data_IF_967767767531
#
_entry.id   IF_967767767531
#
_cell.length_a   1.000
_cell.length_b   1.000
_cell.length_c   1.000
_cell.angle_alpha   90.00
_cell.angle_beta   90.00
_cell.angle_gamma   90.00
#
_symmetry.space_group_name_H-M   'P 1'
#
loop_
_entity.id
_entity.type
_entity.pdbx_description
1 polymer ?
#
# COMPACT_ATOMS: atom_id res chain seq x y z
N UNK A 1 25.02 4.43 21.62
CA UNK A 1 25.21 4.03 20.19
C UNK A 1 24.05 4.40 19.06
N UNK A 2 23.52 5.08 18.66
CA UNK A 2 24.15 6.18 17.86
C UNK A 2 22.91 7.10 16.83
N UNK A 3 22.48 8.33 17.88
CA UNK A 3 21.94 9.32 17.68
C UNK A 3 21.74 10.19 15.75
N UNK A 4 23.21 9.71 15.51
CA UNK A 4 22.78 10.28 14.30
C UNK A 4 22.51 9.13 12.82
N UNK A 5 22.32 8.15 12.79
CA UNK A 5 21.37 7.50 12.65
C UNK A 5 19.91 7.63 12.25
N UNK A 6 19.12 7.88 13.51
CA UNK A 6 18.07 8.08 13.37
C UNK A 6 17.47 9.58 12.58
N UNK A 7 18.46 10.35 12.92
CA UNK A 7 18.15 11.83 12.83
C UNK A 7 18.24 12.11 11.39
N UNK A 8 19.39 11.34 10.44
CA UNK A 8 19.52 11.55 8.95
C UNK A 8 18.47 10.80 8.28
N UNK A 9 18.04 9.41 8.74
CA UNK A 9 16.91 8.69 8.11
C UNK A 9 15.70 9.76 7.94
N UNK A 10 15.47 10.61 9.19
CA UNK A 10 14.55 11.39 9.15
C UNK A 10 14.65 12.67 8.74
N UNK A 11 15.41 12.89 8.08
CA UNK A 11 15.86 14.19 7.15
C UNK A 11 15.58 13.61 5.85
N UNK A 12 16.07 12.35 5.48
CA UNK A 12 15.85 12.08 4.28
C UNK A 12 14.46 11.32 4.15
N UNK A 13 13.79 10.56 5.04
CA UNK A 13 12.37 10.62 4.34
C UNK A 13 11.64 12.22 4.76
N UNK A 14 11.59 12.92 5.62
CA UNK A 14 11.07 14.23 4.95
C UNK A 14 11.70 15.15 3.69
N UNK A 15 12.55 15.22 3.19
CA UNK A 15 12.84 15.43 2.17
C UNK A 15 12.64 15.06 0.45
N UNK A 16 12.62 13.36 1.07
CA UNK A 16 11.53 12.39 -0.22
C UNK A 16 9.99 12.96 -0.17
N UNK A 17 9.34 13.41 1.25
CA UNK A 17 8.45 13.65 1.04
C UNK A 17 7.58 15.16 0.54
N UNK A 18 8.66 15.88 0.37
CA UNK A 18 8.36 17.38 -0.18
C UNK A 18 9.06 17.10 -1.65
N UNK A 19 9.57 15.90 -2.10
CA UNK A 19 9.87 16.20 -3.50
C UNK A 19 8.78 15.41 -4.43
N UNK A 20 8.38 14.22 -3.67
CA UNK A 20 7.10 13.53 -4.14
C UNK A 20 6.67 13.53 -4.88
N UNK A 21 5.76 14.62 -4.72
CA UNK A 21 4.43 15.15 -6.15
C UNK A 21 5.21 15.15 -7.34
N UNK A 22 6.74 16.07 -7.23
CA UNK A 22 7.23 16.39 -8.25
C UNK A 22 7.80 14.81 -9.26
N UNK A 23 7.99 14.82 -8.42
CA UNK A 23 8.39 13.06 -8.84
C UNK A 23 7.72 12.16 -9.66
N UNK A 24 6.40 12.11 -8.81
CA UNK A 24 5.28 11.66 -9.60
C UNK A 24 4.85 11.67 -10.80
N UNK A 25 4.30 13.67 -10.59
CA UNK A 25 4.19 14.22 -11.82
C UNK A 25 5.03 14.19 -13.33
N UNK A 26 6.74 14.06 -12.50
CA UNK A 26 7.21 13.30 -14.31
C UNK A 26 6.96 12.21 -14.86
N UNK A 27 6.72 11.25 -13.77
CA UNK A 27 6.48 9.63 -14.12
C UNK A 27 5.33 9.41 -14.65
N UNK A 28 4.33 9.78 -14.19
CA UNK A 28 2.24 9.31 -13.95
C UNK A 28 1.81 11.17 -14.82
N UNK A 29 1.73 10.45 -16.50
CA UNK A 29 1.22 11.62 -17.17
C UNK A 29 -0.15 11.68 -16.66
N UNK A 30 -0.83 12.92 -17.06
CA UNK A 30 -2.53 13.19 -16.87
C UNK A 30 -3.16 12.68 -15.65
N UNK A 31 -2.81 12.01 -14.64
CA UNK A 31 -3.31 11.96 -13.32
C UNK A 31 -3.17 12.78 -12.28
N UNK A 32 -2.82 13.55 -12.28
CA UNK A 32 -2.47 15.05 -11.55
C UNK A 32 -3.57 14.67 -10.16
N UNK A 33 -5.02 15.08 -10.13
CA UNK A 33 -5.64 14.63 -9.11
C UNK A 33 -5.46 13.68 -7.88
N UNK A 34 -5.16 12.47 -9.00
CA UNK A 34 -4.87 11.53 -7.79
C UNK A 34 -3.80 11.52 -7.40
N UNK A 35 -2.41 11.82 -8.12
CA UNK A 35 -1.17 12.15 -7.42
C UNK A 35 -1.73 13.02 -6.08
N UNK A 36 -1.82 13.86 -6.20
CA UNK A 36 -2.37 15.54 -5.50
C UNK A 36 -2.86 14.54 -4.53
N UNK A 37 -3.83 13.87 -4.18
CA UNK A 37 -4.55 12.68 -3.37
C UNK A 37 -4.09 11.95 -2.39
N UNK A 38 -2.93 11.44 -3.27
CA UNK A 38 -2.16 9.63 -2.57
C UNK A 38 -0.92 10.99 -1.92
N UNK A 39 -0.54 12.31 -2.34
CA UNK A 39 0.94 12.73 -1.87
C UNK A 39 0.30 13.47 -0.65
N UNK A 40 -1.22 14.35 -0.68
CA UNK A 40 -1.83 14.55 0.60
C UNK A 40 -1.69 13.63 1.90
N UNK A 41 -2.20 12.15 1.47
CA UNK A 41 -2.56 11.53 2.76
C UNK A 41 -1.07 10.53 3.40
N UNK A 42 -0.25 10.29 2.06
CA UNK A 42 0.94 10.67 2.58
C UNK A 42 1.72 11.11 3.59
N UNK A 43 1.65 12.03 3.09
CA UNK A 43 2.18 13.71 4.21
C UNK A 43 1.30 14.35 5.36
N UNK A 44 0.44 14.08 5.12
CA UNK A 44 -0.79 13.70 6.73
C UNK A 44 -0.25 12.66 7.40
N UNK A 45 -0.25 11.49 7.25
CA UNK A 45 0.54 10.39 8.04
C UNK A 45 2.11 10.74 8.49
N UNK A 46 2.66 11.16 7.64
CA UNK A 46 3.94 11.44 8.10
C UNK A 46 3.91 12.86 9.68
N UNK A 47 2.81 13.15 10.03
CA UNK A 47 2.23 14.46 10.69
C UNK A 47 1.24 13.70 11.73
N UNK A 48 0.36 12.80 11.62
CA UNK A 48 -0.72 12.52 12.13
C UNK A 48 -0.57 10.99 12.34
N UNK A 49 0.45 9.82 12.21
CA UNK A 49 -0.14 8.47 11.47
C UNK A 49 -0.13 8.08 12.77
N UNK A 50 -1.13 7.06 13.26
CA UNK A 50 -1.64 5.91 14.10
C UNK A 50 -0.65 4.82 13.67
N UNK A 51 -0.07 4.11 15.02
CA UNK A 51 0.48 3.39 14.89
C UNK A 51 -0.24 1.91 14.16
N UNK A 52 -0.01 0.96 13.59
CA UNK A 52 -0.59 -0.39 12.66
C UNK A 52 -1.79 -0.14 12.22
N UNK A 53 -1.65 1.29 11.09
CA UNK A 53 -2.29 1.23 9.63
C UNK A 53 -1.42 1.78 8.87
N UNK A 54 -1.90 1.15 7.80
CA UNK A 54 -1.19 1.65 6.08
C UNK A 54 -1.46 2.90 6.34
N UNK A 55 -0.48 3.57 5.80
CA UNK A 55 0.35 4.89 4.99
C UNK A 55 -0.93 5.25 4.48
N UNK A 56 -1.68 4.67 3.35
CA UNK A 56 -2.67 5.12 2.91
C UNK A 56 -2.97 4.08 2.34
N UNK A 57 -4.79 4.12 1.91
CA UNK A 57 -5.43 3.58 1.81
C UNK A 57 -5.79 3.78 0.42
N UNK A 58 -5.79 3.37 -0.93
CA UNK A 58 -6.59 4.08 -2.44
C UNK A 58 -7.37 3.27 -3.21
N UNK A 59 -8.79 4.12 -4.00
CA UNK A 59 -9.39 3.28 -4.52
C UNK A 59 -9.20 4.26 -6.04
N UNK A 60 -8.40 3.47 -6.86
CA UNK A 60 -8.60 3.91 -8.26
C UNK A 60 -9.43 3.35 -9.00
N UNK A 61 -10.48 4.07 -9.33
CA UNK A 61 -11.37 3.55 -10.49
C UNK A 61 -10.90 4.35 -12.10
N UNK A 62 -11.62 3.37 -12.86
CA UNK A 62 -11.13 3.83 -14.63
C UNK A 62 -10.78 2.42 -15.33
N UNK A 63 -10.34 3.18 -16.89
CA UNK A 63 -10.03 2.38 -17.63
C UNK A 63 -8.58 1.80 -17.32
N UNK A 64 -8.39 0.40 -18.31
CA UNK A 64 -7.41 -0.21 -18.31
C UNK A 64 -6.40 0.71 -18.78
N UNK A 65 -5.20 0.92 -18.50
CA UNK A 65 -4.01 1.56 -18.87
C UNK A 65 -4.23 3.10 -19.07
N UNK A 66 -4.82 3.30 -18.21
CA UNK A 66 -5.15 5.09 -18.07
C UNK A 66 -3.18 5.63 -16.65
N UNK A 67 -2.47 4.36 -16.28
CA UNK A 67 -1.48 4.36 -15.25
C UNK A 67 -1.34 4.31 -14.11
N UNK A 68 -2.85 3.98 -13.45
CA UNK A 68 -2.96 3.52 -12.21
C UNK A 68 -1.89 2.47 -11.77
N UNK A 69 -1.51 1.48 -12.48
CA UNK A 69 0.04 0.28 -11.84
C UNK A 69 1.29 1.24 -12.49
N UNK A 70 1.06 2.18 -12.69
CA UNK A 70 2.27 3.12 -13.07
C UNK A 70 2.26 4.03 -11.82
N UNK A 71 1.93 4.63 -11.54
CA UNK A 71 1.17 5.33 -10.21
C UNK A 71 1.91 4.43 -8.91
N UNK A 72 1.20 3.02 -8.64
CA UNK A 72 1.43 2.15 -7.55
C UNK A 72 3.04 1.99 -7.65
N UNK A 73 3.69 1.71 -9.17
CA UNK A 73 5.00 1.25 -9.24
C UNK A 73 5.80 2.58 -9.24
N UNK A 74 5.26 3.83 -9.33
CA UNK A 74 6.50 4.72 -9.20
C UNK A 74 6.76 5.00 -7.82
N UNK A 75 5.08 5.30 -6.92
CA UNK A 75 5.24 5.37 -5.38
C UNK A 75 6.42 4.24 -5.02
N UNK A 76 6.41 3.11 -5.04
CA UNK A 76 7.29 1.52 -4.55
C UNK A 76 8.42 2.37 -4.74
N UNK A 77 9.01 2.61 -5.77
CA UNK A 77 10.35 3.45 -6.62
C UNK A 77 10.78 4.69 -5.38
N UNK A 78 9.75 5.56 -5.43
CA UNK A 78 9.88 6.52 -4.72
C UNK A 78 10.34 6.43 -3.39
N UNK A 79 9.33 6.02 -2.97
CA UNK A 79 8.90 5.67 -1.29
C UNK A 79 9.81 4.83 -1.13
N UNK A 80 10.43 3.74 -1.18
CA UNK A 80 10.69 2.42 -0.86
C UNK A 80 12.22 2.14 -1.92
N UNK A 81 12.64 2.94 -2.43
CA UNK A 81 13.82 2.88 -3.33
C UNK A 81 13.98 1.79 -4.75
N UNK A 82 12.73 1.16 -4.50
CA UNK A 82 12.99 -0.39 -5.16
C UNK A 82 11.25 -0.55 -6.14
N UNK A 83 10.74 -1.27 -7.21
CA UNK A 83 9.72 -1.20 -8.06
C UNK A 83 9.89 -2.78 -7.51
N UNK A 84 10.22 -2.92 -6.82
CA UNK A 84 10.18 -4.91 -6.31
C UNK A 84 9.48 -4.50 -5.14
N UNK A 85 9.32 -3.37 -4.52
CA UNK A 85 8.44 -3.44 -3.16
C UNK A 85 6.35 -3.35 -3.68
N UNK A 86 6.54 -3.34 -4.99
CA UNK A 86 5.33 -3.45 -5.20
C UNK A 86 4.86 -4.86 -5.04
N UNK A 87 4.42 -5.33 -4.44
CA UNK A 87 2.86 -6.20 -4.51
C UNK A 87 1.72 -6.56 -5.27
N UNK A 88 2.05 -6.66 -6.16
CA UNK A 88 0.49 -6.58 -7.33
C UNK A 88 0.31 -8.18 -7.15
N UNK A 89 -1.38 -8.13 -7.11
CA UNK A 89 -2.65 -8.98 -6.90
C UNK A 89 -3.58 -9.09 -8.03
N UNK A 90 -3.55 -9.97 -8.94
CA UNK A 90 -4.57 -10.02 -9.91
C UNK A 90 -5.63 -10.29 -8.93
N UNK A 91 -6.80 -9.67 -9.05
CA UNK A 91 -8.37 -10.17 -8.34
C UNK A 91 -9.22 -10.85 -9.10
N UNK A 92 -9.01 -10.97 -10.36
CA UNK A 92 -9.80 -11.90 -11.26
C UNK A 92 -9.80 -13.27 -10.52
N UNK A 93 -8.76 -13.73 -10.07
CA UNK A 93 -8.54 -15.26 -9.50
C UNK A 93 -9.35 -15.53 -8.33
N UNK A 94 -9.80 -14.35 -7.97
CA UNK A 94 -10.49 -14.32 -6.32
C UNK A 94 -12.15 -14.12 -6.18
N UNK A 95 -12.64 -15.06 -7.03
CA UNK A 95 -13.91 -14.89 -7.61
C UNK A 95 -15.54 -15.57 -6.25
N UNK A 96 -14.51 -16.59 -5.58
CA UNK A 96 -14.92 -17.63 -4.71
C UNK A 96 -14.91 -17.20 -3.46
N UNK A 97 -14.88 -17.46 -1.86
CA UNK A 97 -14.87 -17.89 -1.06
C UNK A 97 -14.06 -18.25 -0.53
N UNK A 98 -13.61 -19.82 -1.60
CA UNK A 98 -12.25 -20.33 -1.04
C UNK A 98 -11.07 -19.78 -1.57
N UNK A 99 -11.39 -18.84 -2.78
CA UNK A 99 -9.93 -18.50 -3.43
C UNK A 99 -9.88 -17.16 -2.67
N UNK A 100 -10.75 -16.39 -1.56
CA UNK A 100 -10.57 -15.16 -0.80
C UNK A 100 -9.95 -15.73 0.45
N UNK A 101 -10.22 -16.88 1.09
CA UNK A 101 -9.12 -17.32 2.26
C UNK A 101 -8.25 -18.17 2.18
N UNK A 102 -7.85 -18.42 0.63
CA UNK A 102 -6.22 -18.71 0.49
C UNK A 102 -5.47 -17.26 0.35
N UNK A 103 -6.58 -16.30 -0.15
CA UNK A 103 -5.45 -15.01 -0.78
C UNK A 103 -5.20 -14.36 0.86
N UNK A 104 -6.12 -14.45 1.93
CA UNK A 104 -5.48 -13.70 3.40
C UNK A 104 -4.79 -14.52 4.03
N UNK A 105 -4.64 -15.97 3.44
CA UNK A 105 -3.83 -17.25 4.06
C UNK A 105 -2.20 -16.90 3.73
N UNK A 106 -2.16 -17.13 2.54
CA UNK A 106 -0.72 -17.11 1.52
C UNK A 106 0.20 -15.88 1.23
N UNK A 107 -0.86 -14.89 0.83
CA UNK A 107 -0.10 -13.30 0.43
C UNK A 107 -0.33 -12.49 1.68
N UNK A 108 -1.42 -12.48 1.81
CA UNK A 108 -1.14 -11.61 3.14
C UNK A 108 -0.03 -11.91 4.42
N UNK A 109 0.56 -13.41 4.54
CA UNK A 109 1.58 -14.06 5.13
C UNK A 109 2.53 -13.75 4.65
N UNK A 110 2.55 -13.52 3.52
CA UNK A 110 4.23 -13.02 2.34
C UNK A 110 4.24 -11.48 2.35
N UNK A 111 2.96 -11.01 2.55
CA UNK A 111 3.41 -9.31 2.82
C UNK A 111 4.04 -9.22 4.66
N UNK A 112 3.55 -9.85 5.59
CA UNK A 112 4.33 -9.96 6.72
C UNK A 112 6.17 -9.74 6.80
N UNK A 113 6.49 -10.77 5.81
CA UNK A 113 7.80 -10.88 5.07
C UNK A 113 8.57 -9.28 4.74
N UNK A 114 7.53 -8.40 4.33
CA UNK A 114 7.75 -7.08 3.23
C UNK A 114 7.32 -6.03 4.15
N UNK A 115 7.68 -5.25 5.00
CA UNK A 115 7.23 -4.61 5.94
C UNK A 115 7.14 -2.86 5.54
N UNK A 116 7.90 -2.92 3.87
CA UNK A 116 7.66 -1.38 3.60
C UNK A 116 7.03 -2.25 2.05
N UNK A 117 5.92 -1.76 1.70
CA UNK A 117 5.55 -2.31 0.41
C UNK A 117 4.40 -1.58 -0.24
N UNK A 118 4.10 -1.22 -1.60
CA UNK A 118 2.97 -1.06 -2.01
C UNK A 118 2.75 -2.44 -2.31
N UNK A 119 0.85 -2.10 -1.95
CA UNK A 119 0.51 -3.31 -2.22
C UNK A 119 -0.90 -2.85 -3.42
N UNK A 120 -0.92 -3.66 -4.51
CA UNK A 120 -2.10 -3.14 -5.52
C UNK A 120 -2.93 -4.51 -5.78
N UNK A 121 -4.26 -4.05 -5.46
CA UNK A 121 -5.37 -5.67 -5.71
C UNK A 121 -5.81 -4.44 -7.42
N UNK A 122 -5.77 -5.20 -8.46
CA UNK A 122 -5.68 -5.13 -9.70
C UNK A 122 -7.03 -5.59 -9.95
N UNK A 123 -8.01 -5.63 -10.53
CA UNK A 123 -9.24 -5.69 -11.55
C UNK A 123 -10.32 -6.16 -10.08
N UNK A 124 -10.33 -5.43 -9.10
CA UNK A 124 -11.24 -5.90 -8.39
C UNK A 124 -12.73 -5.53 -8.37
N UNK A 125 -13.15 -5.42 -9.73
CA UNK A 125 -14.61 -5.43 -10.19
C UNK A 125 -15.37 -7.05 -9.84
N UNK A 126 -14.80 -7.80 -10.08
CA UNK A 126 -15.33 -9.32 -9.83
C UNK A 126 -14.92 -9.85 -8.71
N UNK A 127 -14.09 -9.15 -7.72
CA UNK A 127 -13.55 -9.88 -6.74
C UNK A 127 -15.28 -10.35 -5.98
N UNK A 128 -14.99 -11.43 -5.27
CA UNK A 128 -15.77 -12.08 -4.09
C UNK A 128 -16.49 -11.26 -2.98
N UNK A 129 -17.62 -11.00 -2.52
CA UNK A 129 -17.92 -9.62 -1.53
C UNK A 129 -17.24 -10.17 -0.56
N UNK A 130 -17.06 -11.43 0.25
CA UNK A 130 -16.14 -11.75 1.43
C UNK A 130 -14.76 -10.82 1.24
N UNK A 131 -14.20 -10.56 0.41
CA UNK A 131 -12.81 -9.98 0.30
C UNK A 131 -13.22 -8.18 1.16
N UNK A 132 -13.84 -7.42 1.05
CA UNK A 132 -14.39 -6.52 1.23
C UNK A 132 -14.47 -6.20 3.14
N UNK A 133 -15.42 -7.76 3.40
CA UNK A 133 -15.04 -7.70 4.99
C UNK A 133 -13.88 -8.38 5.22
N UNK A 134 -13.46 -8.99 5.11
CA UNK A 134 -11.83 -9.82 5.69
C UNK A 134 -10.86 -8.33 5.18
N UNK A 135 -10.74 -7.19 4.11
CA UNK A 135 -9.95 -6.18 4.40
C UNK A 135 -10.11 -5.58 5.34
N UNK A 136 -11.71 -4.73 5.79
CA UNK A 136 -12.02 -4.03 6.74
C UNK A 136 -11.29 -4.79 8.19
N UNK A 137 -11.99 -5.99 8.61
CA UNK A 137 -11.41 -6.59 9.47
C UNK A 137 -9.80 -6.68 9.81
N UNK A 138 -8.78 -6.55 8.32
CA UNK A 138 -7.60 -6.29 8.82
C UNK A 138 -7.15 -4.30 8.91
N UNK A 139 -7.87 -4.06 8.15
CA UNK A 139 -7.57 -2.64 8.41
C UNK A 139 -8.09 -2.03 10.33
N UNK A 140 -9.53 -2.89 10.81
CA UNK A 140 -9.76 -2.18 11.74
C UNK A 140 -8.78 -2.89 12.80
N UNK A 141 -8.86 -4.06 13.55
CA UNK A 141 -8.29 -4.79 14.34
C UNK A 141 -6.66 -5.23 14.26
N UNK A 142 -6.55 -5.09 12.79
CA UNK A 142 -4.67 -5.94 12.89
C UNK A 142 -4.83 -6.99 13.11
N UNK A 143 -6.17 -7.66 13.39
CA UNK A 143 -6.17 -9.12 14.18
C UNK A 143 -5.97 -10.31 12.82
N UNK A 144 -5.45 -11.02 13.32
CA UNK A 144 -5.07 -12.49 12.65
C UNK A 144 -6.55 -12.88 11.50
N UNK A 145 -6.03 -12.74 10.16
CA UNK A 145 -6.75 -13.63 9.07
C UNK A 145 -7.25 -15.20 9.66
N UNK A 146 -6.28 -16.03 10.74
CA UNK A 146 -6.52 -17.27 11.22
C UNK A 146 -6.55 -17.68 12.31
N UNK A 147 -7.49 -18.52 13.23
CA UNK A 147 -7.07 -19.09 14.37
C UNK A 147 -5.61 -19.04 15.02
N UNK A 148 -4.67 -18.75 14.30
CA UNK A 148 -3.08 -19.04 15.05
C UNK A 148 -2.73 -17.39 15.87
N UNK A 149 -3.78 -16.54 15.64
CA UNK A 149 -3.84 -15.25 16.46
C UNK A 149 -2.34 -14.40 16.23
N UNK A 150 -2.04 -14.48 14.65
CA UNK A 150 -0.76 -13.36 14.23
C UNK A 150 -1.16 -11.97 13.78
N UNK A 151 -0.45 -11.18 14.67
CA UNK A 151 -0.68 -9.90 14.18
C UNK A 151 0.07 -9.21 12.53
N UNK A 152 -0.21 -8.77 11.93
CA UNK A 152 0.35 -8.03 10.58
C UNK A 152 0.73 -6.27 11.18
N UNK A 153 1.92 -6.02 10.91
CA UNK A 153 2.12 -5.05 11.19
C UNK A 153 2.33 -4.39 9.48
N UNK A 154 0.99 -3.02 9.37
CA UNK A 154 0.67 -2.35 8.19
C UNK A 154 1.39 -0.81 7.93
N UNK A 155 2.12 -0.80 9.25
CA UNK A 155 2.65 0.53 9.42
C UNK A 155 3.30 1.16 8.31
N UNK A 156 4.10 0.53 7.85
CA UNK A 156 4.70 1.26 6.41
C UNK A 156 4.78 1.00 4.96
N UNK A 157 3.28 0.33 4.99
CA UNK A 157 2.13 -0.14 3.63
C UNK A 157 1.37 1.02 3.21
N UNK A 158 1.43 0.76 1.57
CA UNK A 158 0.50 1.89 1.20
C UNK A 158 -0.39 0.59 0.44
N UNK A 159 -1.48 0.77 0.75
CA UNK A 159 -2.64 -0.42 -0.59
C UNK A 159 -3.50 0.41 -1.44
#
# INVERSE_FOLDING_TARGET
MTGIASSKLSRTENDRLLTLRDHLYKKVIGQNDAIDSVVEVIRNRAIFGKPNKPIGLFLFLGPNSVGKTELAKTLALELFDSTEKLISIDMNKYTTSNSIAQLFDSSFEGMRQQPYAVILFNQIEKVHPQFWNNLSQVLDHNHSLNEKHVNVDLTNTIW
#
